data_IF_692531230465
#
_entry.id   IF_692531230465
#
_cell.length_a   1.000
_cell.length_b   1.000
_cell.length_c   1.000
_cell.angle_alpha   90.00
_cell.angle_beta   90.00
_cell.angle_gamma   90.00
#
_symmetry.space_group_name_H-M   'P 1'
#
loop_
_entity.id
_entity.type
_entity.pdbx_description
1 polymer ?
#
# COMPACT_ATOMS: atom_id res chain seq x y z
N UNK A 1 -3.94 27.26 7.83
CA UNK A 1 -4.04 26.07 6.93
C UNK A 1 -5.20 25.29 6.11
N UNK A 2 -5.36 25.58 4.77
CA UNK A 2 -6.74 25.06 4.15
C UNK A 2 -6.69 24.03 4.17
N UNK A 3 -8.08 23.33 4.06
CA UNK A 3 -8.42 21.84 4.64
C UNK A 3 -8.84 21.44 3.32
N UNK A 4 -8.41 22.45 1.75
CA UNK A 4 -8.98 21.99 0.57
C UNK A 4 -8.00 21.33 -0.09
N UNK A 5 -6.83 21.16 0.23
CA UNK A 5 -5.84 20.36 -0.66
C UNK A 5 -6.06 18.46 -0.68
N UNK A 6 -6.64 18.34 -0.06
CA UNK A 6 -7.05 16.74 -0.05
C UNK A 6 -7.73 16.51 -1.25
N UNK A 7 -7.64 16.35 -2.21
CA UNK A 7 -8.14 15.53 -3.22
C UNK A 7 -8.01 14.38 -3.33
N UNK A 8 -8.23 13.58 -2.03
CA UNK A 8 -8.63 12.20 -2.21
C UNK A 8 -9.85 11.51 -2.32
N UNK A 9 -9.82 10.71 -3.22
CA UNK A 9 -11.13 10.24 -3.41
C UNK A 9 -12.01 9.46 -2.21
N UNK A 10 -12.38 9.82 -1.23
CA UNK A 10 -12.82 9.30 -0.12
C UNK A 10 -14.45 8.47 -0.26
N UNK A 11 -14.83 7.80 0.13
CA UNK A 11 -15.86 7.35 0.27
C UNK A 11 -16.88 7.79 1.25
N UNK A 12 -18.68 8.33 0.88
CA UNK A 12 -19.14 8.54 1.96
C UNK A 12 -18.74 7.48 3.35
N UNK A 13 -19.19 8.30 4.56
CA UNK A 13 -19.24 7.75 5.67
C UNK A 13 -20.27 6.07 5.50
N UNK A 14 -21.22 6.18 5.29
CA UNK A 14 -21.93 5.18 4.86
C UNK A 14 -21.73 3.90 4.62
N UNK A 15 -21.06 4.03 3.23
CA UNK A 15 -20.53 3.27 1.90
C UNK A 15 -18.95 2.78 2.52
N UNK A 16 -18.41 3.09 3.75
CA UNK A 16 -17.21 2.87 4.67
C UNK A 16 -17.66 1.57 5.11
N UNK A 17 -16.43 0.62 5.14
CA UNK A 17 -16.76 -0.86 5.95
C UNK A 17 -16.24 -0.36 7.38
N UNK A 18 -17.01 -0.72 8.31
CA UNK A 18 -16.72 -0.23 9.44
C UNK A 18 -15.81 -1.15 10.20
N UNK A 19 -14.81 -0.63 11.00
CA UNK A 19 -13.86 -0.46 12.37
C UNK A 19 -14.05 -0.37 13.40
N UNK A 20 -13.45 -1.24 14.09
CA UNK A 20 -13.70 -0.68 15.76
C UNK A 20 -11.98 -0.29 15.98
N UNK A 21 -12.50 1.21 16.17
CA UNK A 21 -11.89 2.39 16.21
C UNK A 21 -11.00 2.48 17.55
N UNK A 22 -11.70 1.93 18.42
CA UNK A 22 -11.45 2.28 19.72
C UNK A 22 -10.25 1.04 20.38
N UNK A 23 -10.71 -0.22 19.56
CA UNK A 23 -9.45 -1.46 19.51
C UNK A 23 -8.53 -0.71 19.31
N UNK A 24 -8.17 -0.06 18.03
CA UNK A 24 -7.47 0.33 17.44
C UNK A 24 -6.42 1.51 17.87
N UNK A 25 -7.66 2.15 18.74
CA UNK A 25 -6.87 3.68 19.62
C UNK A 25 -6.08 3.00 20.72
N UNK A 26 -6.62 1.77 21.51
CA UNK A 26 -6.00 1.39 22.70
C UNK A 26 -4.91 0.44 22.05
N UNK A 27 -4.96 -0.49 21.06
CA UNK A 27 -3.72 -0.70 20.73
C UNK A 27 -2.25 -0.09 19.96
N UNK A 28 -3.14 1.62 19.62
CA UNK A 28 -1.95 2.08 19.04
C UNK A 28 -1.38 3.10 20.53
N UNK A 29 -2.21 3.24 21.59
CA UNK A 29 -1.63 4.13 22.95
C UNK A 29 -0.80 2.96 23.75
N UNK A 30 -0.92 1.21 23.61
CA UNK A 30 -0.08 0.71 24.08
C UNK A 30 1.55 0.56 23.41
N UNK A 31 1.43 1.27 22.29
CA UNK A 31 2.37 1.16 21.65
C UNK A 31 3.13 3.06 21.18
N UNK A 32 2.16 4.01 22.28
CA UNK A 32 3.10 4.84 22.63
C UNK A 32 2.67 6.02 21.56
N UNK A 33 1.34 5.47 20.30
CA UNK A 33 0.91 6.52 19.50
C UNK A 33 -0.69 7.07 19.82
N UNK A 34 -0.58 8.19 19.58
CA UNK A 34 -2.08 8.43 19.94
C UNK A 34 -2.47 8.78 18.04
N UNK A 35 -4.18 7.95 18.43
CA UNK A 35 -5.21 8.10 17.50
C UNK A 35 -5.94 9.11 17.93
N UNK A 36 -6.42 10.27 16.85
CA UNK A 36 -7.58 11.02 17.11
C UNK A 36 -8.62 10.68 16.27
N UNK A 37 -9.45 10.36 16.96
CA UNK A 37 -10.84 10.33 16.47
C UNK A 37 -11.72 11.38 16.21
N UNK A 38 -11.42 12.52 16.40
CA UNK A 38 -11.83 13.92 15.59
C UNK A 38 -11.20 14.79 15.07
N UNK A 39 -11.03 14.36 13.63
CA UNK A 39 -11.51 14.21 12.52
C UNK A 39 -12.05 12.72 12.96
N UNK A 40 -13.17 12.44 12.48
CA UNK A 40 -13.13 10.81 12.43
C UNK A 40 -12.10 9.86 11.06
N UNK A 41 -12.32 9.16 11.28
CA UNK A 41 -11.15 8.39 9.86
C UNK A 41 -11.86 8.12 9.21
N UNK A 42 -11.52 8.08 7.74
CA UNK A 42 -12.09 7.92 6.53
C UNK A 42 -11.66 7.04 5.62
N UNK A 43 -12.54 6.47 4.89
CA UNK A 43 -12.20 5.26 3.73
C UNK A 43 -11.80 6.05 2.70
N UNK A 44 -10.60 5.42 2.41
CA UNK A 44 -10.25 5.93 0.28
C UNK A 44 -10.71 4.97 -0.49
N UNK A 45 -11.68 5.60 -1.60
CA UNK A 45 -12.30 4.82 -2.56
C UNK A 45 -11.85 4.01 -3.15
N UNK A 46 -10.31 4.38 -2.90
CA UNK A 46 -9.78 3.56 -4.18
C UNK A 46 -8.72 2.29 -3.46
N UNK A 47 -8.62 1.10 -3.91
CA UNK A 47 -7.93 -0.21 -3.54
C UNK A 47 -8.69 -1.27 -3.37
N UNK A 48 -8.53 -2.53 -4.07
CA UNK A 48 -9.48 -3.65 -4.31
C UNK A 48 -8.76 -4.67 -3.62
N UNK A 49 -7.42 -4.54 -3.68
CA UNK A 49 -6.63 -5.71 -2.38
C UNK A 49 -6.79 -5.43 -0.96
N UNK A 50 -6.14 -4.04 -0.52
CA UNK A 50 -6.47 -3.64 0.64
C UNK A 50 -7.47 -2.05 1.09
N UNK A 51 -7.90 -2.47 2.47
CA UNK A 51 -8.62 -1.28 2.75
C UNK A 51 -7.79 -0.26 2.76
N UNK A 52 -7.70 1.10 3.05
CA UNK A 52 -7.04 2.08 3.25
C UNK A 52 -8.08 2.95 4.04
N UNK A 53 -7.91 3.80 5.27
CA UNK A 53 -8.58 4.73 5.89
C UNK A 53 -7.26 5.72 5.83
N UNK A 54 -7.69 6.97 5.71
CA UNK A 54 -7.03 8.32 6.62
C UNK A 54 -7.64 8.73 7.63
N UNK A 55 -6.60 8.20 8.32
CA UNK A 55 -6.49 8.56 9.99
C UNK A 55 -5.67 9.85 10.55
N UNK A 56 -5.62 10.39 11.80
CA UNK A 56 -5.07 11.00 12.56
C UNK A 56 -4.46 10.63 13.78
N UNK A 57 -3.14 10.74 13.52
CA UNK A 57 -1.99 10.33 14.28
C UNK A 57 -1.13 10.83 14.95
N UNK A 58 -1.14 11.57 15.61
CA UNK A 58 0.23 11.83 16.85
C UNK A 58 -0.25 13.73 16.27
N UNK A 59 -1.37 13.91 16.35
CA UNK A 59 -1.72 15.41 15.20
C UNK A 59 -1.47 15.50 13.47
N UNK A 60 -0.80 14.49 13.02
CA UNK A 60 -0.59 13.97 11.59
C UNK A 60 -1.43 13.16 10.75
N UNK A 61 -1.72 13.69 9.60
CA UNK A 61 -2.34 12.43 8.75
C UNK A 61 -1.33 11.14 8.57
N UNK A 62 -2.36 10.40 8.38
CA UNK A 62 -1.90 8.81 8.21
C UNK A 62 -2.48 8.34 7.91
N UNK A 63 -1.91 6.82 7.04
CA UNK A 63 -3.01 5.35 6.51
C UNK A 63 -2.90 4.62 7.81
N UNK A 64 -4.32 3.80 8.00
CA UNK A 64 -4.52 2.43 7.88
C UNK A 64 -4.80 1.56 7.17
N UNK A 65 -4.10 0.64 6.87
CA UNK A 65 -4.09 -0.35 5.95
C UNK A 65 -4.38 -1.39 6.41
N UNK A 66 -5.44 -2.30 5.39
CA UNK A 66 -5.62 -3.56 6.31
C UNK A 66 -6.32 -4.39 4.81
N UNK A 67 -6.02 -5.86 5.15
CA UNK A 67 -6.90 -6.90 4.58
C UNK A 67 -8.48 -6.41 4.27
N UNK A 68 -9.09 -6.75 3.50
CA UNK A 68 -10.72 -7.31 3.44
C UNK A 68 -11.01 -8.34 4.77
N UNK A 69 -12.46 -8.38 5.08
CA UNK A 69 -12.49 -9.27 5.78
C UNK A 69 -13.10 -10.17 5.16
N UNK A 70 -12.68 -12.07 6.07
CA UNK A 70 -12.88 -13.43 5.06
C UNK A 70 -11.34 -13.77 4.80
N UNK A 71 -11.76 -15.38 4.29
CA UNK A 71 -10.47 -15.76 4.20
C UNK A 71 -9.48 -15.19 3.09
N UNK A 72 -8.43 -15.47 3.24
CA UNK A 72 -7.32 -14.88 2.11
C UNK A 72 -6.85 -15.80 1.62
N UNK A 73 -6.53 -15.78 0.42
CA UNK A 73 -5.65 -16.73 -0.52
C UNK A 73 -4.32 -17.36 0.40
N UNK A 74 -3.97 -18.31 0.26
CA UNK A 74 -2.35 -18.25 0.58
C UNK A 74 -1.68 -17.39 0.12
N UNK A 75 -0.52 -16.75 0.75
CA UNK A 75 0.42 -15.54 0.24
C UNK A 75 -0.44 -14.18 -0.46
N UNK A 76 -1.20 -14.22 -0.40
CA UNK A 76 -2.21 -12.62 -0.84
C UNK A 76 -1.71 -11.92 0.93
N UNK A 77 -1.90 -10.50 0.52
CA UNK A 77 -1.65 -9.78 1.77
C UNK A 77 -0.52 -9.97 2.64
N UNK A 78 0.85 -10.63 2.21
CA UNK A 78 1.76 -10.40 3.41
C UNK A 78 2.46 -8.59 3.87
N UNK A 79 1.84 -8.14 4.69
CA UNK A 79 1.91 -6.62 5.37
C UNK A 79 3.12 -6.77 6.14
N UNK A 80 3.62 -8.12 6.68
CA UNK A 80 4.58 -8.10 7.53
C UNK A 80 5.88 -7.79 6.55
N UNK A 81 5.71 -8.45 5.62
CA UNK A 81 6.61 -7.97 4.19
C UNK A 81 7.11 -6.35 4.09
N UNK A 82 4.93 -6.12 3.76
CA UNK A 82 5.01 -4.70 3.13
C UNK A 82 5.69 -3.72 4.42
N UNK A 83 5.38 -4.21 5.56
CA UNK A 83 6.07 -3.40 6.73
C UNK A 83 7.42 -3.26 6.88
N UNK A 84 8.16 -4.63 6.81
CA UNK A 84 9.26 -4.66 6.40
C UNK A 84 10.06 -3.49 5.73
N UNK A 85 10.00 -4.11 4.60
CA UNK A 85 10.17 -2.90 3.78
C UNK A 85 9.78 -1.81 3.70
N UNK A 86 8.86 -0.70 3.69
CA UNK A 86 8.45 0.38 4.15
C UNK A 86 8.83 0.84 5.52
N UNK A 87 9.72 0.06 6.32
CA UNK A 87 10.24 0.59 7.79
C UNK A 87 11.58 0.93 7.47
N UNK A 88 12.43 0.55 6.46
CA UNK A 88 13.58 0.69 6.11
C UNK A 88 14.01 1.53 4.60
N UNK A 89 13.50 0.84 3.58
CA UNK A 89 13.67 1.54 2.16
C UNK A 89 13.53 3.05 2.56
N UNK A 90 12.41 4.08 3.02
CA UNK A 90 12.45 5.14 2.83
C UNK A 90 13.98 6.29 3.20
N UNK A 91 15.14 5.05 4.24
CA UNK A 91 16.59 5.44 4.66
C UNK A 91 17.39 5.72 3.28
N UNK A 92 16.82 4.89 2.19
CA UNK A 92 17.29 4.96 0.95
C UNK A 92 17.04 5.70 -0.14
N UNK A 93 15.23 5.60 -0.32
CA UNK A 93 14.63 6.45 -1.12
C UNK A 93 13.27 7.34 -0.30
N UNK A 94 14.10 8.36 0.12
CA UNK A 94 13.11 9.51 1.00
C UNK A 94 11.39 9.69 0.03
N UNK A 95 11.37 9.51 -0.63
CA UNK A 95 9.98 9.88 -1.58
C UNK A 95 8.64 8.35 -1.26
N UNK A 96 9.54 7.07 -0.90
CA UNK A 96 8.64 6.13 -0.81
C UNK A 96 7.83 6.23 1.35
N UNK A 97 6.72 6.28 1.11
CA UNK A 97 5.98 6.06 2.79
C UNK A 97 6.16 5.50 3.73
N UNK A 98 6.82 5.75 4.45
CA UNK A 98 7.14 4.87 6.18
C UNK A 98 6.26 4.66 6.32
N UNK A 99 6.61 3.21 6.75
CA UNK A 99 5.38 2.28 7.97
C UNK A 99 6.04 2.78 9.06
N UNK A 100 4.86 3.45 9.92
CA UNK A 100 5.49 3.25 11.45
C UNK A 100 4.88 2.21 12.55
N UNK A 101 4.03 1.48 11.92
CA UNK A 101 3.40 0.80 12.90
C UNK A 101 2.81 -1.00 12.01
N UNK A 102 2.89 -1.62 12.49
CA UNK A 102 2.35 -3.11 12.06
C UNK A 102 1.64 -4.08 13.58
N UNK A 103 0.12 -4.32 13.54
CA UNK A 103 -0.60 -5.25 14.17
C UNK A 103 -0.58 -6.25 13.64
N UNK A 104 -0.11 -7.63 13.62
CA UNK A 104 -0.01 -8.76 13.29
C UNK A 104 -0.99 -10.11 14.09
N UNK A 105 -1.95 -8.94 14.74
CA UNK A 105 -2.23 -9.82 15.78
C UNK A 105 -3.86 -9.47 15.29
N UNK A 106 -5.12 -10.16 14.27
CA UNK A 106 -5.80 -10.07 13.70
C UNK A 106 -7.23 -10.41 14.86
N UNK A 107 -7.24 -10.47 16.25
CA UNK A 107 -7.67 -10.34 17.26
C UNK A 107 -7.92 -8.84 17.61
N UNK A 108 -8.01 -8.25 17.54
CA UNK A 108 -7.48 -6.31 17.41
C UNK A 108 -9.10 -6.03 17.23
N UNK A 109 -9.15 -6.48 15.40
CA UNK A 109 -10.03 -5.93 14.40
C UNK A 109 -10.74 -7.09 13.65
N UNK A 110 -10.57 -7.84 13.73
CA UNK A 110 -11.10 -8.95 12.93
C UNK A 110 -9.63 -9.53 11.97
N UNK A 111 -8.38 -8.31 11.75
CA UNK A 111 -7.53 -8.63 10.46
C UNK A 111 -6.24 -8.09 11.54
N UNK A 112 -5.28 -8.13 10.54
CA UNK A 112 -3.62 -7.67 11.03
C UNK A 112 -4.04 -5.96 9.79
N UNK A 113 -3.27 -5.02 10.35
CA UNK A 113 -3.53 -3.29 10.14
C UNK A 113 -1.98 -2.85 9.84
N UNK A 114 -1.79 -1.73 9.00
CA UNK A 114 -0.55 -1.33 9.05
C UNK A 114 -1.19 0.05 9.52
N UNK A 115 -0.02 0.73 10.32
CA UNK A 115 0.26 2.34 9.96
C UNK A 115 1.29 2.80 8.85
N UNK A 116 0.94 3.46 7.94
CA UNK A 116 1.58 3.99 7.30
C UNK A 116 2.07 5.75 7.10
N UNK A 117 3.02 6.68 6.79
CA UNK A 117 2.70 7.57 6.44
C UNK A 117 2.16 8.06 5.28
N UNK A 118 1.02 8.74 5.47
CA UNK A 118 0.21 10.07 4.50
C UNK A 118 1.26 10.72 3.34
N UNK A 119 0.82 10.37 2.14
CA UNK A 119 1.55 11.42 1.50
C UNK A 119 0.38 12.26 0.28
N UNK A 120 0.53 13.06 0.73
CA UNK A 120 -0.57 14.47 0.16
C UNK A 120 0.14 14.46 -1.47
N UNK A 121 -0.65 14.12 -2.40
CA UNK A 121 -0.44 14.22 -3.79
C UNK A 121 -1.64 13.81 -4.60
N UNK A 122 -1.29 13.34 -6.33
CA UNK A 122 -2.28 12.96 -6.79
C UNK A 122 -1.61 11.47 -7.52
N UNK A 123 -3.10 10.98 -7.92
CA UNK A 123 -2.69 9.28 -7.88
C UNK A 123 -3.12 9.69 -9.68
N UNK A 124 -1.93 9.59 -10.48
CA UNK A 124 -2.39 9.74 -12.06
C UNK A 124 -2.95 8.08 -12.41
N UNK A 125 -4.17 7.93 -12.69
CA UNK A 125 -5.05 6.35 -13.00
C UNK A 125 -5.06 6.70 -14.94
N UNK A 126 -6.36 6.78 -15.78
CA UNK A 126 -6.54 7.24 -17.10
C UNK A 126 -6.02 7.98 -17.20
N UNK A 127 -6.73 8.79 -16.66
CA UNK A 127 -6.64 10.53 -17.18
C UNK A 127 -6.10 11.46 -16.45
N UNK A 128 -5.40 12.69 -17.00
CA UNK A 128 -4.41 13.34 -16.22
C UNK A 128 -5.41 14.16 -15.45
N UNK A 129 -5.31 14.71 -14.06
CA UNK A 129 -5.44 15.60 -13.23
C UNK A 129 -5.58 17.08 -13.95
N UNK A 130 -6.84 17.61 -14.01
CA UNK A 130 -6.94 18.87 -14.31
C UNK A 130 -5.99 20.26 -14.02
N UNK A 131 -5.43 19.81 -12.85
CA UNK A 131 -4.28 20.93 -12.57
C UNK A 131 -2.75 20.37 -12.77
N UNK A 132 -2.86 19.40 -13.89
CA UNK A 132 -1.53 19.03 -14.06
C UNK A 132 -1.54 18.73 -15.82
N UNK A 133 -3.03 18.24 -16.57
CA UNK A 133 -3.11 18.61 -17.97
C UNK A 133 -3.04 19.86 -18.62
N UNK A 134 -2.91 21.10 -17.91
CA UNK A 134 -2.74 21.99 -18.31
C UNK A 134 -1.38 22.58 -18.66
N UNK A 135 -0.31 21.78 -18.31
CA UNK A 135 1.39 22.62 -18.51
C UNK A 135 2.39 21.41 -19.56
N UNK A 136 2.14 22.20 -20.44
CA UNK A 136 2.83 21.87 -21.81
C UNK A 136 3.88 20.52 -21.73
N UNK A 137 4.80 20.82 -20.45
CA UNK A 137 6.04 19.98 -20.42
C UNK A 137 5.71 18.87 -19.39
N UNK A 138 4.56 18.60 -18.87
CA UNK A 138 4.49 17.88 -17.73
C UNK A 138 4.74 16.37 -18.57
N UNK A 139 4.17 15.99 -19.76
CA UNK A 139 4.44 14.55 -19.90
C UNK A 139 6.15 14.39 -20.06
N UNK A 140 6.70 14.93 -20.93
CA UNK A 140 8.16 15.14 -20.02
C UNK A 140 8.59 14.75 -18.38
N UNK A 141 8.42 15.62 -18.04
CA UNK A 141 8.77 15.76 -16.35
C UNK A 141 8.30 14.36 -15.32
N UNK A 142 7.05 14.48 -15.76
CA UNK A 142 6.66 12.64 -15.77
C UNK A 142 7.10 11.36 -15.84
N UNK A 143 8.12 11.47 -17.21
CA UNK A 143 8.05 10.58 -17.89
C UNK A 143 9.93 10.65 -17.32
N UNK A 144 10.76 11.91 -17.05
CA UNK A 144 11.60 11.80 -16.44
C UNK A 144 11.62 11.30 -14.96
N UNK A 145 10.69 11.32 -14.43
CA UNK A 145 10.69 11.42 -12.86
C UNK A 145 10.16 9.83 -12.56
N UNK A 146 9.76 8.81 -13.49
CA UNK A 146 9.32 7.80 -13.49
C UNK A 146 10.40 6.78 -13.41
N UNK A 147 11.56 7.21 -14.96
CA UNK A 147 13.00 6.87 -15.11
C UNK A 147 14.02 6.59 -14.22
N UNK A 148 14.22 7.81 -13.14
CA UNK A 148 15.04 8.35 -12.56
C UNK A 148 13.89 7.53 -11.29
N UNK A 149 13.29 7.47 -10.72
CA UNK A 149 12.34 6.81 -9.69
C UNK A 149 12.87 5.03 -9.87
N UNK A 150 12.53 4.55 -11.21
CA UNK A 150 12.90 3.22 -11.43
C UNK A 150 14.46 2.41 -11.04
N UNK A 151 14.89 3.70 -12.07
CA UNK A 151 17.19 3.74 -11.62
C UNK A 151 16.91 3.75 -10.26
N UNK A 152 16.59 4.44 -9.13
CA UNK A 152 17.10 4.41 -8.07
C UNK A 152 16.73 3.77 -7.24
N UNK A 153 15.43 2.44 -7.61
CA UNK A 153 14.83 1.75 -7.03
C UNK A 153 15.97 0.19 -7.49
N UNK A 154 16.51 0.67 -8.30
CA UNK A 154 17.39 -0.83 -8.80
C UNK A 154 18.99 -0.34 -7.97
N UNK A 155 19.27 0.92 -8.15
CA UNK A 155 20.39 1.05 -7.01
C UNK A 155 20.10 1.12 -5.71
N UNK A 156 19.03 0.88 -4.68
CA UNK A 156 18.82 0.43 -3.98
C UNK A 156 20.34 -0.43 -3.37
N UNK A 157 21.03 -0.23 -2.44
CA UNK A 157 22.25 -0.97 -1.40
C UNK A 157 21.10 -1.73 -0.53
N UNK A 158 20.66 -2.96 -0.38
CA UNK A 158 19.49 -3.44 0.29
C UNK A 158 20.55 -3.72 1.73
N UNK A 159 21.29 -4.42 1.30
CA UNK A 159 22.60 -4.64 2.48
C UNK A 159 22.35 -3.30 3.30
N UNK A 160 22.87 -1.91 2.68
CA UNK A 160 22.78 -0.75 3.51
C UNK A 160 21.73 -0.89 4.76
N UNK A 161 20.86 -1.08 4.39
CA UNK A 161 18.92 -0.81 5.21
C UNK A 161 18.51 -1.92 5.70
N UNK A 162 19.08 -3.01 5.79
CA UNK A 162 18.90 -4.31 6.57
C UNK A 162 18.35 -5.26 5.77
N UNK A 163 17.79 -4.74 4.13
CA UNK A 163 16.75 -5.91 3.40
C UNK A 163 17.63 -6.84 2.19
N UNK A 164 18.35 -7.59 2.54
CA UNK A 164 19.05 -8.56 2.21
C UNK A 164 19.06 -9.66 2.30
N UNK A 165 17.83 -10.04 2.85
CA UNK A 165 17.50 -11.39 3.37
C UNK A 165 15.77 -11.25 2.48
N UNK A 166 15.47 -10.10 2.11
CA UNK A 166 14.22 -10.13 1.55
C UNK A 166 13.69 -11.22 0.60
N UNK A 167 14.63 -12.38 -0.03
CA UNK A 167 14.56 -12.99 -0.93
C UNK A 167 15.80 -13.69 -0.92
N UNK A 168 15.68 -14.76 -2.28
CA UNK A 168 16.75 -15.57 -2.60
C UNK A 168 17.29 -14.92 -4.31
N UNK A 169 18.23 -13.98 -4.42
CA UNK A 169 18.48 -13.72 -6.11
C UNK A 169 19.29 -14.60 -6.69
N UNK A 170 20.08 -15.67 -6.17
CA UNK A 170 20.77 -16.91 -7.21
C UNK A 170 19.20 -17.54 -7.69
N UNK A 171 19.47 -17.66 -9.27
CA UNK A 171 18.67 -18.39 -9.65
C UNK A 171 16.77 -18.00 -9.94
N UNK A 172 17.08 -16.35 -9.81
CA UNK A 172 16.05 -15.34 -9.63
C UNK A 172 15.05 -16.29 -11.03
N UNK A 173 16.05 -15.90 -12.29
CA UNK A 173 15.44 -15.53 -13.50
C UNK A 173 15.14 -16.94 -14.19
N UNK A 174 15.39 -18.16 -13.77
CA UNK A 174 15.21 -19.45 -14.08
C UNK A 174 13.95 -19.79 -13.06
N UNK A 175 13.37 -19.71 -11.86
CA UNK A 175 12.29 -19.75 -10.78
C UNK A 175 11.31 -18.65 -11.57
N UNK A 176 11.86 -17.93 -12.11
CA UNK A 176 10.71 -16.85 -12.28
C UNK A 176 9.83 -17.42 -13.72
N UNK A 177 11.10 -17.53 -14.60
CA UNK A 177 10.18 -18.67 -16.07
C UNK A 177 9.21 -19.48 -15.42
N UNK A 178 10.09 -20.35 -14.67
CA UNK A 178 9.35 -21.94 -14.15
C UNK A 178 8.16 -21.65 -13.85
N UNK A 179 8.20 -20.96 -12.80
CA UNK A 179 6.60 -20.57 -11.92
C UNK A 179 5.90 -20.19 -12.68
N UNK A 180 6.15 -19.16 -13.87
CA UNK A 180 5.32 -18.45 -14.71
C UNK A 180 5.07 -19.64 -15.56
N UNK A 181 5.32 -20.51 -16.41
CA UNK A 181 5.67 -21.91 -17.00
C UNK A 181 4.39 -22.52 -16.30
N UNK A 182 4.61 -23.03 -15.19
CA UNK A 182 3.50 -24.10 -14.44
C UNK A 182 2.17 -23.03 -14.16
N UNK A 183 2.43 -21.42 -13.84
CA UNK A 183 0.99 -21.53 -13.52
C UNK A 183 0.12 -21.27 -14.95
N UNK A 184 1.01 -20.79 -16.45
CA UNK A 184 0.43 -20.80 -17.72
C UNK A 184 -0.52 -22.41 -17.69
N UNK A 185 0.52 -23.65 -17.31
CA UNK A 185 -0.25 -24.80 -17.65
C UNK A 185 -1.52 -25.14 -16.52
N UNK A 186 -1.13 -24.76 -15.50
CA UNK A 186 -2.66 -24.74 -14.50
C UNK A 186 -3.54 -24.08 -14.95
N UNK A 187 -3.28 -23.05 -15.20
CA UNK A 187 -4.46 -22.09 -15.84
C UNK A 187 -4.96 -22.44 -17.14
N UNK A 188 -4.73 -23.43 -18.24
CA UNK A 188 -5.52 -23.83 -18.88
C UNK A 188 -6.20 -25.29 -18.32
N UNK A 189 -5.55 -26.16 -17.74
CA UNK A 189 -5.66 -27.51 -17.36
C UNK A 189 -7.01 -27.55 -16.15
N UNK A 190 -7.28 -26.10 -15.34
CA UNK A 190 -8.48 -25.30 -14.63
C UNK A 190 -9.77 -24.46 -15.45
N UNK A 191 -9.13 -24.97 -16.70
CA UNK A 191 -10.10 -23.92 -17.45
C UNK A 191 -10.54 -23.97 -19.50
N UNK A 192 -10.33 -25.43 -19.39
CA UNK A 192 -10.39 -25.80 -20.69
C UNK A 192 -11.57 -26.19 -20.76
N UNK A 193 -12.60 -27.01 -20.07
CA UNK A 193 -13.70 -27.18 -20.25
C UNK A 193 -15.03 -26.26 -20.38
N UNK A 194 -14.83 -25.27 -20.58
CA UNK A 194 -16.08 -24.31 -20.75
C UNK A 194 -16.17 -22.65 -21.88
N UNK A 195 -15.02 -23.20 -22.79
CA UNK A 195 -15.26 -22.03 -23.82
C UNK A 195 -15.06 -22.70 -25.15
N UNK A 196 -15.92 -23.98 -25.65
CA UNK A 196 -15.80 -24.68 -26.61
C UNK A 196 -17.74 -25.46 -27.11
N UNK A 197 -17.91 -24.99 -26.03
CA UNK A 197 -20.11 -25.31 -26.24
C UNK A 197 -20.75 -24.01 -26.25
#
# INVERSE_FOLDING_TARGET
>A
MDRNAMQADLRSPEESVAIDWEAVRRHLAAHGMRLETDPPPRQFAGGLANLNYLIYLDGKPAVLRRPPMGELPAGSHDMAREHRILSRLPDALPFVPRSFHLCDDPSTIGQRFQILEYRPGFVIREHMPPELAHRPEIGDRLSHVLLKTIAAIHAVDTKAIGLDDLGRPEGFLARAVSGWRQRGVAAKEDGTEALHE
#
